data_IF_363188762948
#
_entry.id   IF_363188762948
#
_cell.length_a   1.000
_cell.length_b   1.000
_cell.length_c   1.000
_cell.angle_alpha   90.00
_cell.angle_beta   90.00
_cell.angle_gamma   90.00
#
_symmetry.space_group_name_H-M   'P 1'
#
loop_
_entity.id
_entity.type
_entity.pdbx_description
1 polymer ?
#
# COMPACT_ATOMS: atom_id res chain seq x y z
N UNK A 1 -19.01 1.94 -0.85
CA UNK A 1 -18.29 0.79 -1.47
C UNK A 1 -17.61 0.01 -0.51
N UNK A 2 -17.88 -1.52 -0.05
CA UNK A 2 -17.92 -2.37 0.71
C UNK A 2 -15.98 -2.18 0.60
N UNK A 3 -15.68 -2.01 1.57
CA UNK A 3 -13.91 -1.99 1.42
C UNK A 3 -13.21 -2.54 1.19
N UNK A 4 -13.53 -4.49 1.91
CA UNK A 4 -12.68 -5.26 1.73
C UNK A 4 -13.01 -5.71 0.02
N UNK A 5 -14.15 -5.30 -0.08
CA UNK A 5 -14.13 -6.00 -1.65
C UNK A 5 -13.16 -5.24 -2.37
N UNK A 6 -13.39 -3.75 -2.54
CA UNK A 6 -12.28 -2.90 -3.29
C UNK A 6 -10.94 -3.37 -3.18
N UNK A 7 -10.43 -3.42 -2.02
CA UNK A 7 -8.53 -4.24 -1.73
C UNK A 7 -8.67 -5.66 -2.39
N UNK A 8 -9.71 -6.79 -2.31
CA UNK A 8 -9.06 -7.71 -3.01
C UNK A 8 -9.56 -7.25 -4.41
N UNK A 9 -9.98 -6.38 -4.77
CA UNK A 9 -10.42 -5.98 -6.03
C UNK A 9 -9.01 -5.31 -7.10
N UNK A 10 -8.68 -4.33 -6.27
CA UNK A 10 -7.50 -3.87 -6.32
C UNK A 10 -5.84 -4.98 -6.24
N UNK A 11 -5.85 -5.98 -5.46
CA UNK A 11 -5.13 -7.02 -5.47
C UNK A 11 -5.24 -7.57 -6.69
N UNK A 12 -5.85 -8.19 -7.06
CA UNK A 12 -6.44 -8.62 -8.13
C UNK A 12 -6.25 -8.08 -9.59
N UNK A 13 -6.09 -6.83 -9.62
CA UNK A 13 -6.02 -6.18 -10.75
C UNK A 13 -4.42 -5.74 -10.79
N UNK A 14 -3.65 -6.14 -9.99
CA UNK A 14 -2.54 -5.47 -9.66
C UNK A 14 -2.02 -6.83 -10.22
N UNK A 15 -2.12 -8.12 -9.70
CA UNK A 15 -1.52 -9.23 -10.25
C UNK A 15 -1.75 -9.33 -11.66
N UNK A 16 -2.86 -9.08 -12.03
CA UNK A 16 -3.49 -9.06 -13.70
C UNK A 16 -2.28 -8.70 -14.38
N UNK A 17 -2.07 -7.23 -14.08
CA UNK A 17 -1.22 -6.57 -15.00
C UNK A 17 0.31 -6.79 -14.91
N UNK A 18 0.41 -7.46 -13.67
CA UNK A 18 2.08 -7.92 -13.38
C UNK A 18 2.32 -9.45 -13.95
N UNK A 19 1.14 -10.23 -14.20
CA UNK A 19 1.49 -11.73 -14.02
C UNK A 19 2.98 -11.61 -15.96
N UNK A 20 2.83 -11.03 -16.46
CA UNK A 20 3.32 -11.23 -17.68
C UNK A 20 4.41 -9.86 -17.90
N UNK A 21 5.29 -9.48 -16.83
CA UNK A 21 6.42 -8.31 -16.86
C UNK A 21 7.67 -9.24 -17.40
N UNK A 22 8.30 -8.42 -18.19
CA UNK A 22 9.69 -8.78 -18.81
C UNK A 22 10.78 -8.67 -17.64
N UNK A 23 11.54 -10.03 -16.98
CA UNK A 23 13.09 -9.37 -16.37
C UNK A 23 13.38 -8.42 -16.04
N UNK A 24 13.22 -7.66 -16.95
CA UNK A 24 14.38 -5.90 -17.00
C UNK A 24 12.92 -5.14 -16.49
N UNK A 25 11.87 -5.70 -16.44
CA UNK A 25 10.60 -4.56 -15.85
C UNK A 25 9.98 -5.14 -14.09
N UNK A 26 10.60 -6.12 -13.93
CA UNK A 26 10.65 -7.02 -12.76
C UNK A 26 11.64 -5.90 -11.98
N UNK A 27 13.08 -5.66 -12.38
CA UNK A 27 14.15 -5.41 -11.85
C UNK A 27 14.09 -3.72 -11.61
N UNK A 28 13.12 -2.89 -12.26
CA UNK A 28 13.36 -1.81 -12.81
C UNK A 28 12.83 -1.02 -11.10
N UNK A 29 13.86 -0.17 -11.14
CA UNK A 29 13.64 0.83 -10.06
C UNK A 29 12.29 1.59 -10.02
N UNK A 30 11.98 0.81 -8.48
CA UNK A 30 10.18 1.33 -7.65
C UNK A 30 10.46 2.96 -7.70
N UNK A 31 9.40 3.34 -7.30
CA UNK A 31 9.76 4.80 -6.65
C UNK A 31 9.60 4.84 -5.08
N UNK A 32 9.94 3.80 -4.66
CA UNK A 32 9.94 3.17 -3.42
C UNK A 32 11.31 3.23 -3.76
N UNK A 33 12.84 4.15 -2.93
CA UNK A 33 14.23 4.26 -3.18
C UNK A 33 14.96 2.73 -2.88
N UNK A 34 13.94 2.20 -2.13
CA UNK A 34 15.08 0.93 -1.61
C UNK A 34 14.78 0.00 -2.08
N UNK A 35 13.75 -0.34 -3.39
CA UNK A 35 13.23 -1.37 -3.77
C UNK A 35 12.87 -1.22 -5.48
N UNK A 36 13.16 -2.36 -5.54
CA UNK A 36 12.56 -2.80 -7.17
C UNK A 36 11.29 -3.30 -7.47
N UNK A 37 10.47 -2.80 -8.87
CA UNK A 37 9.13 -3.48 -8.85
C UNK A 37 9.01 -4.98 -8.24
N UNK A 38 9.55 -5.81 -7.98
CA UNK A 38 9.41 -6.87 -7.80
C UNK A 38 9.88 -6.75 -5.95
N UNK A 39 10.27 -6.08 -5.37
CA UNK A 39 10.36 -5.78 -4.26
C UNK A 39 9.30 -5.10 -3.43
N UNK A 40 8.58 -4.01 -4.11
CA UNK A 40 6.95 -3.47 -3.95
C UNK A 40 5.77 -4.75 -3.87
N UNK A 41 5.97 -5.42 -4.66
CA UNK A 41 5.22 -6.58 -5.54
C UNK A 41 5.37 -7.81 -4.06
N UNK A 42 6.66 -7.98 -3.79
CA UNK A 42 7.01 -9.02 -2.57
C UNK A 42 6.83 -8.21 -0.91
N UNK A 43 6.71 -6.63 -1.06
CA UNK A 43 6.15 -5.72 0.44
C UNK A 43 4.71 -6.21 0.43
N UNK A 44 3.91 -5.72 -0.71
CA UNK A 44 2.41 -6.22 -0.44
C UNK A 44 2.10 -7.48 -0.20
N UNK A 45 2.46 -8.35 -0.59
CA UNK A 45 2.53 -10.07 0.46
C UNK A 45 2.59 -9.96 1.43
N UNK A 46 3.93 -9.33 1.83
CA UNK A 46 4.21 -9.55 3.78
C UNK A 46 3.10 -9.21 4.68
N UNK A 47 1.96 -8.95 4.37
CA UNK A 47 0.96 -8.61 5.54
C UNK A 47 -0.06 -9.81 5.39
N UNK A 48 0.23 -10.59 4.01
CA UNK A 48 -0.62 -11.74 3.89
C UNK A 48 -0.10 -12.96 4.40
N UNK A 49 1.34 -12.82 3.79
CA UNK A 49 2.07 -14.59 4.37
C UNK A 49 2.70 -14.63 5.74
N UNK A 50 3.64 -13.14 6.37
CA UNK A 50 4.38 -12.99 7.37
C UNK A 50 3.32 -13.26 8.49
N UNK A 51 3.42 -14.31 9.49
CA UNK A 51 1.94 -13.80 10.83
C UNK A 51 2.76 -12.99 11.88
N UNK A 52 1.89 -12.44 12.65
CA UNK A 52 2.45 -11.64 13.60
C UNK A 52 3.16 -11.48 14.32
N UNK A 53 3.50 -13.15 14.76
CA UNK A 53 4.37 -13.74 15.89
C UNK A 53 6.23 -13.58 15.32
N UNK A 54 6.36 -13.63 13.90
CA UNK A 54 7.12 -13.66 12.82
C UNK A 54 7.41 -11.92 12.74
N UNK A 55 6.70 -11.35 12.67
CA UNK A 55 6.68 -9.91 12.58
C UNK A 55 7.10 -8.88 13.37
N UNK A 56 6.48 -9.72 14.55
CA UNK A 56 7.20 -8.93 16.07
C UNK A 56 8.80 -9.52 16.36
N UNK A 57 9.13 -10.67 16.31
CA UNK A 57 10.85 -11.10 15.66
C UNK A 57 11.44 -10.42 15.50
N UNK A 58 11.19 -9.71 13.88
CA UNK A 58 11.63 -8.93 12.92
C UNK A 58 11.92 -8.18 13.52
N UNK A 59 11.10 -7.18 14.13
CA UNK A 59 10.88 -5.77 14.94
C UNK A 59 12.11 -6.31 15.87
N UNK A 60 11.89 -7.10 16.66
CA UNK A 60 12.73 -7.07 17.96
C UNK A 60 14.65 -7.63 17.04
N UNK A 61 14.74 -8.01 16.18
CA UNK A 61 15.58 -8.17 15.39
C UNK A 61 16.09 -6.88 14.67
N UNK A 62 15.52 -5.99 14.19
CA UNK A 62 15.89 -4.73 13.72
C UNK A 62 16.01 -3.72 15.43
N UNK A 63 16.09 -3.93 16.32
CA UNK A 63 16.29 -2.67 17.47
C UNK A 63 15.37 -2.18 17.32
N UNK A 64 13.79 -2.62 17.37
CA UNK A 64 12.36 -1.68 17.44
C UNK A 64 12.59 -0.58 15.84
N UNK A 65 13.36 -0.88 14.94
CA UNK A 65 13.57 -0.19 13.56
C UNK A 65 12.52 -0.62 12.20
N UNK A 66 11.45 -0.21 12.85
CA UNK A 66 10.42 -0.46 11.79
C UNK A 66 11.05 -0.50 10.13
N UNK A 67 11.75 0.31 9.37
CA UNK A 67 11.52 0.64 8.11
C UNK A 67 13.39 -0.57 7.88
N UNK A 68 13.79 -1.18 8.83
CA UNK A 68 14.70 -2.49 9.20
C UNK A 68 14.18 -3.39 8.87
N UNK A 69 13.19 -3.71 9.81
CA UNK A 69 12.47 -5.09 9.65
C UNK A 69 11.95 -5.20 8.36
N UNK A 70 10.75 -3.99 8.12
CA UNK A 70 10.15 -4.19 6.25
C UNK A 70 11.34 -5.07 5.65
N UNK A 71 12.82 -3.90 5.33
CA UNK A 71 13.13 -4.07 4.64
C UNK A 71 13.91 -5.71 4.43
N UNK A 72 13.85 -6.24 5.44
CA UNK A 72 14.48 -7.29 6.12
C UNK A 72 13.38 -8.72 5.80
N UNK A 73 12.52 -8.34 5.37
CA UNK A 73 11.09 -9.13 5.58
C UNK A 73 10.53 -8.80 3.94
N UNK A 74 10.69 -7.94 3.13
CA UNK A 74 10.33 -7.33 1.81
C UNK A 74 11.41 -8.59 1.33
N UNK A 75 13.06 -8.25 1.57
CA UNK A 75 13.94 -9.44 0.95
C UNK A 75 13.74 -10.98 1.40
N UNK A 76 13.15 -11.22 2.23
CA UNK A 76 13.12 -12.91 2.08
C UNK A 76 11.46 -13.22 1.77
N UNK A 77 10.94 -11.95 1.28
CA UNK A 77 9.61 -12.14 0.40
C UNK A 77 9.94 -12.20 -1.09
N UNK A 78 10.86 -11.44 -1.82
CA UNK A 78 11.41 -11.36 -3.11
C UNK A 78 12.65 -12.40 -3.37
N UNK A 79 12.83 -13.08 -2.05
CA UNK A 79 13.55 -14.33 -2.68
C UNK A 79 12.61 -14.91 -3.34
N UNK A 80 11.35 -15.19 -3.47
CA UNK A 80 10.72 -16.33 -4.61
C UNK A 80 10.62 -15.72 -5.99
N UNK A 81 10.48 -16.94 -6.75
CA UNK A 81 10.04 -16.41 -8.51
C UNK A 81 9.47 -14.92 -8.56
N UNK A 82 9.04 -14.09 -9.12
CA UNK A 82 8.55 -13.18 -9.64
C UNK A 82 6.82 -13.60 -9.37
N UNK A 83 6.63 -14.69 -10.56
CA UNK A 83 5.21 -15.14 -10.64
C UNK A 83 4.44 -15.47 -9.36
N UNK A 84 5.52 -16.34 -8.49
CA UNK A 84 5.10 -16.97 -7.36
C UNK A 84 4.62 -16.02 -6.50
N UNK A 85 5.31 -14.57 -6.57
CA UNK A 85 4.56 -13.76 -5.56
C UNK A 85 3.37 -13.16 -6.09
N UNK A 86 2.86 -13.03 -7.48
CA UNK A 86 1.64 -12.41 -8.38
C UNK A 86 0.72 -13.21 -8.23
N UNK A 87 1.67 -14.78 -7.85
CA UNK A 87 0.14 -15.71 -7.56
C UNK A 87 -0.15 -15.44 -6.12
N UNK A 88 0.61 -15.56 -5.18
CA UNK A 88 0.25 -15.15 -3.77
C UNK A 88 -0.23 -13.94 -3.93
N UNK A 89 0.27 -12.85 -4.02
CA UNK A 89 -1.15 -11.76 -4.02
C UNK A 89 -2.50 -11.96 -4.60
N UNK A 90 -2.48 -12.22 -5.36
CA UNK A 90 -3.92 -13.29 -6.45
C UNK A 90 -4.36 -13.80 -5.17
N UNK A 91 -3.89 -15.18 -4.91
CA UNK A 91 -4.63 -16.08 -3.98
C UNK A 91 -5.09 -15.71 -2.98
N UNK A 92 -4.77 -14.54 -2.17
CA UNK A 92 -4.88 -13.74 -0.91
C UNK A 92 -5.64 -12.64 -1.32
N UNK A 93 -5.99 -12.17 -2.01
CA UNK A 93 -6.86 -11.38 -2.73
C UNK A 93 -7.40 -10.57 -1.25
N UNK A 94 -8.76 -11.76 -0.89
CA UNK A 94 -9.81 -11.87 0.06
C UNK A 94 -9.61 -11.71 1.30
N UNK A 95 -7.99 -12.07 1.63
CA UNK A 95 -7.57 -11.06 3.21
C UNK A 95 -8.30 -9.88 3.79
N UNK A 96 -8.60 -10.78 4.56
CA UNK A 96 -9.32 -9.34 5.54
C UNK A 96 -8.10 -9.14 6.85
N UNK A 97 -7.23 -9.11 6.45
CA UNK A 97 -6.05 -8.49 7.72
C UNK A 97 -5.88 -6.84 7.36
N UNK A 98 -6.00 -6.30 8.83
CA UNK A 98 -5.72 -4.95 9.07
C UNK A 98 -4.31 -5.36 9.91
N UNK A 99 -3.53 -4.01 9.83
CA UNK A 99 -2.50 -3.99 10.86
C UNK A 99 -3.11 -3.76 12.47
N UNK A 100 -2.46 -3.73 13.36
CA UNK A 100 -3.15 -3.50 14.60
C UNK A 100 -2.99 -2.30 14.69
N UNK A 101 -4.04 -1.93 15.66
CA UNK A 101 -4.36 -0.32 15.80
C UNK A 101 -5.43 -0.09 14.75
N UNK A 102 -5.21 0.06 13.24
CA UNK A 102 -5.53 0.53 11.75
C UNK A 102 -7.07 -0.20 11.13
N UNK A 103 -7.58 0.72 10.78
CA UNK A 103 -8.84 0.33 9.61
C UNK A 103 -8.40 -0.44 8.44
N UNK A 104 -9.77 -1.30 7.92
CA UNK A 104 -8.92 -1.49 6.72
C UNK A 104 -9.19 -0.44 5.37
N UNK A 105 -8.98 0.81 5.53
CA UNK A 105 -8.22 2.21 5.19
C UNK A 105 -7.03 1.69 5.08
N UNK A 106 -6.21 1.41 5.63
CA UNK A 106 -4.47 1.07 5.99
C UNK A 106 -4.41 0.24 4.61
N UNK A 107 -4.89 -1.17 4.33
CA UNK A 107 -4.72 -2.49 3.28
C UNK A 107 -4.68 -1.73 2.03
N UNK A 108 -5.95 -0.98 1.86
CA UNK A 108 -6.46 -0.52 0.97
C UNK A 108 -5.65 0.35 -0.26
N UNK A 109 -5.05 1.75 1.21
CA UNK A 109 -4.09 2.56 0.89
C UNK A 109 -2.61 2.30 0.27
N UNK A 110 -2.57 1.13 0.97
CA UNK A 110 -1.33 0.14 0.50
C UNK A 110 -1.21 -0.62 -0.37
N UNK A 111 -2.05 -1.08 -0.94
CA UNK A 111 -2.21 -1.71 -2.32
C UNK A 111 -1.91 -0.87 -3.22
N UNK A 112 -2.94 0.66 -3.12
CA UNK A 112 -3.06 1.68 -4.36
C UNK A 112 -1.98 2.82 -4.18
N UNK A 113 -1.02 2.81 -2.89
CA UNK A 113 0.18 3.55 -3.23
C UNK A 113 1.23 2.77 -3.68
N UNK A 114 1.57 1.54 -3.46
CA UNK A 114 2.36 0.72 -3.77
C UNK A 114 1.92 0.02 -5.10
N UNK A 115 0.61 -0.03 -5.73
CA UNK A 115 0.72 -0.26 -7.05
C UNK A 115 1.31 1.24 -8.40
N UNK A 116 0.74 2.54 -7.40
CA UNK A 116 1.48 3.33 -8.00
C UNK A 116 3.13 3.29 -8.44
N UNK A 117 3.37 2.94 -7.12
CA UNK A 117 5.30 2.67 -6.93
C UNK A 117 5.77 2.09 -8.29
N UNK A 118 4.76 0.55 -8.44
CA UNK A 118 5.26 -0.19 -9.75
C UNK A 118 4.67 0.69 -11.15
N UNK A 119 3.31 1.07 -10.91
CA UNK A 119 2.97 1.42 -12.57
C UNK A 119 3.46 2.63 -12.97
N UNK A 120 4.06 3.42 -12.24
CA UNK A 120 4.75 4.64 -12.73
C UNK A 120 5.96 4.75 -13.29
N UNK A 121 6.99 3.91 -12.79
CA UNK A 121 8.27 4.08 -13.65
C UNK A 121 8.39 3.06 -14.86
N UNK A 122 7.06 2.28 -14.73
CA UNK A 122 6.98 0.99 -15.80
C UNK A 122 5.72 1.96 -16.81
N UNK A 123 5.71 3.25 -16.88
CA UNK A 123 4.56 3.78 -17.72
C UNK A 123 3.31 2.94 -17.78
N UNK A 124 2.45 1.92 -16.58
CA UNK A 124 1.25 1.42 -16.68
C UNK A 124 0.32 2.08 -16.41
N UNK A 125 -0.54 2.13 -17.05
CA UNK A 125 -1.84 2.40 -16.62
C UNK A 125 -2.20 2.18 -14.86
N UNK A 126 -2.97 3.36 -14.25
CA UNK A 126 -3.50 3.06 -13.50
C UNK A 126 -5.26 3.76 -13.71
N UNK A 127 -5.66 2.26 -13.04
CA UNK A 127 -7.49 2.48 -13.12
C UNK A 127 -8.08 3.16 -11.84
N UNK A 128 -7.28 4.00 -11.27
CA UNK A 128 -7.90 4.18 -9.94
C UNK A 128 -9.18 5.00 -10.10
N UNK A 129 -10.44 4.39 -9.29
CA UNK A 129 -11.41 4.64 -8.85
C UNK A 129 -11.71 5.76 -7.84
N UNK A 130 -12.52 6.79 -7.94
CA UNK A 130 -12.49 8.52 -7.46
C UNK A 130 -12.44 8.12 -6.03
N UNK A 131 -13.98 6.92 -5.56
CA UNK A 131 -14.12 6.72 -4.17
C UNK A 131 -13.18 5.96 -3.67
N UNK A 132 -12.06 4.92 -4.43
CA UNK A 132 -10.79 4.70 -3.60
C UNK A 132 -10.01 5.76 -3.25
N UNK A 133 -9.71 6.45 -4.26
CA UNK A 133 -8.78 7.14 -4.20
C UNK A 133 -8.89 8.14 -2.82
N UNK A 134 -9.91 8.69 -2.69
CA UNK A 134 -10.53 9.71 -1.38
C UNK A 134 -10.05 8.71 -0.30
N UNK A 135 -10.76 7.54 -0.28
CA UNK A 135 -9.99 6.75 0.80
C UNK A 135 -8.59 6.70 1.27
N UNK A 136 -8.22 6.48 0.19
CA UNK A 136 -6.56 6.57 0.56
C UNK A 136 -6.05 7.85 0.86
N UNK A 137 -6.09 8.98 -0.25
CA UNK A 137 -6.00 10.02 0.58
C UNK A 137 -6.17 10.69 1.64
N UNK A 138 -7.51 10.43 2.65
CA UNK A 138 -7.96 10.87 3.70
C UNK A 138 -7.25 10.44 4.42
N UNK A 139 -6.43 9.12 4.39
CA UNK A 139 -5.75 8.11 5.18
C UNK A 139 -4.60 8.25 5.14
N UNK A 140 -4.24 8.89 4.10
CA UNK A 140 -2.61 9.56 4.26
C UNK A 140 -2.83 10.86 4.80
N UNK A 141 -3.57 11.46 4.35
CA UNK A 141 -3.46 13.09 5.07
C UNK A 141 -3.67 12.84 6.60
N UNK A 142 -4.27 11.97 7.01
CA UNK A 142 -4.36 11.72 8.67
C UNK A 142 -2.92 11.03 8.97
N UNK A 143 -2.10 10.39 8.21
CA UNK A 143 -1.01 9.92 8.60
C UNK A 143 0.09 10.26 9.90
N UNK A 144 0.24 9.38 11.02
CA UNK A 144 0.97 10.12 12.00
C UNK A 144 2.50 10.88 11.63
N UNK A 145 2.77 11.79 12.17
CA UNK A 145 4.12 12.57 12.31
C UNK A 145 5.40 11.56 11.56
N UNK A 146 5.33 9.81 12.02
CA UNK A 146 6.35 9.02 11.47
C UNK A 146 6.46 8.37 9.85
N UNK A 147 5.17 9.57 9.22
CA UNK A 147 5.40 9.32 7.44
C UNK A 147 5.92 10.43 7.39
N UNK A 148 5.34 11.81 7.76
CA UNK A 148 5.85 13.35 7.25
C UNK A 148 6.23 13.83 8.37
N UNK A 149 7.35 13.93 8.88
CA UNK A 149 8.59 14.67 10.15
C UNK A 149 7.30 15.96 10.27
N UNK A 150 7.78 16.17 11.72
CA UNK A 150 6.53 17.12 12.10
C UNK A 150 7.11 18.44 11.96
N UNK A 151 6.46 19.23 11.51
CA UNK A 151 6.59 20.25 11.14
C UNK A 151 6.28 20.94 9.27
N UNK A 152 6.65 19.79 8.69
CA UNK A 152 6.90 19.57 6.94
C UNK A 152 5.49 20.31 6.65
N UNK A 153 4.45 20.05 7.16
CA UNK A 153 3.29 19.92 6.77
C UNK A 153 2.30 21.20 7.33
N UNK A 154 2.91 22.04 8.44
CA UNK A 154 2.37 22.75 9.27
C UNK A 154 2.00 24.23 8.09
N UNK A 155 0.69 24.43 8.55
CA UNK A 155 -0.06 25.72 7.45
C UNK A 155 -0.22 25.12 6.13
N UNK A 156 -0.36 24.06 5.54
CA UNK A 156 -0.46 23.84 4.04
C UNK A 156 -2.15 23.17 4.39
N UNK A 157 -2.26 22.64 3.20
CA UNK A 157 -4.07 22.64 2.79
C UNK A 157 -3.30 21.31 1.34
N UNK A 158 -4.31 20.39 1.36
CA UNK A 158 -4.38 19.31 -0.09
C UNK A 158 -5.17 20.09 -0.37
N UNK A 159 -5.46 20.15 -1.80
CA UNK A 159 -6.89 20.39 -2.50
C UNK A 159 -6.56 19.43 -3.89
N UNK A 160 -7.55 19.03 -4.08
CA UNK A 160 -7.53 18.16 -5.25
C UNK A 160 -8.33 19.45 -6.45
N UNK A 161 -7.93 19.49 -7.70
CA UNK A 161 -8.61 20.57 -8.90
C UNK A 161 -9.66 19.66 -9.72
N UNK A 162 -9.73 18.51 -9.57
CA UNK A 162 -9.80 17.38 -10.75
C UNK A 162 -10.90 16.66 -9.75
N UNK A 163 -10.95 16.26 -8.41
CA UNK A 163 -12.24 15.33 -7.66
C UNK A 163 -12.26 15.91 -6.65
N UNK A 164 -13.38 15.81 -5.58
CA UNK A 164 -13.58 16.16 -4.20
C UNK A 164 -12.99 15.55 -3.67
N UNK A 165 -11.86 16.01 -2.08
CA UNK A 165 -11.91 15.10 -0.73
C UNK A 165 -12.45 15.42 0.18
N UNK A 166 -12.95 14.37 0.73
CA UNK A 166 -13.64 13.96 1.76
C UNK A 166 -15.62 14.69 1.48
N UNK A 167 -15.91 13.57 0.94
CA UNK A 167 -17.30 13.85 0.46
C UNK A 167 -18.45 14.38 1.48
N UNK A 168 -19.36 15.26 1.30
CA UNK A 168 -19.70 16.23 2.22
C UNK A 168 -20.76 15.67 3.35
N UNK A 169 -20.68 14.05 3.55
CA UNK A 169 -21.59 13.32 4.42
C UNK A 169 -20.78 12.60 5.76
N UNK A 170 -19.11 13.03 5.51
CA UNK A 170 -18.85 12.99 6.85
C UNK A 170 -18.60 14.61 7.71
N UNK A 171 -18.53 15.52 7.02
CA UNK A 171 -18.47 16.98 7.34
C UNK A 171 -19.85 17.53 8.05
N UNK A 172 -20.80 17.17 7.51
CA UNK A 172 -21.92 17.32 7.94
C UNK A 172 -22.37 17.34 9.69
N UNK A 173 -21.28 16.37 10.08
CA UNK A 173 -21.64 15.72 11.52
C UNK A 173 -20.48 16.57 12.63
N UNK A 174 -19.85 17.59 12.35
CA UNK A 174 -18.62 17.77 12.93
C UNK A 174 -19.04 19.32 13.53
N UNK A 175 -20.40 19.61 12.90
CA UNK A 175 -21.07 21.40 12.64
C UNK A 175 -22.24 21.74 13.67
N UNK A 176 -22.55 20.35 14.17
CA UNK A 176 -24.02 20.15 15.05
C UNK A 176 -23.70 20.01 16.63
N UNK A 177 -22.69 20.68 17.11
CA UNK A 177 -22.72 20.00 18.88
C UNK A 177 -21.77 21.16 19.39
#
# INVERSE_FOLDING_TARGET
>A
MDIFAAIADERRHLADQLADLTPEQQSTQSLCVAWTVHDVLAHLTMPLDVSMPRFALAMLLAGGNFDRANRRLTRRQAARPFNDVVDLLRDKADSHFTPPGEGPEAPLTDVIVHGLDIRWPLGLPSQLHEERADVALTAVMKAPASVVKKGVVDGLQFEATDMVIGSPLAVQRLCDS
#
